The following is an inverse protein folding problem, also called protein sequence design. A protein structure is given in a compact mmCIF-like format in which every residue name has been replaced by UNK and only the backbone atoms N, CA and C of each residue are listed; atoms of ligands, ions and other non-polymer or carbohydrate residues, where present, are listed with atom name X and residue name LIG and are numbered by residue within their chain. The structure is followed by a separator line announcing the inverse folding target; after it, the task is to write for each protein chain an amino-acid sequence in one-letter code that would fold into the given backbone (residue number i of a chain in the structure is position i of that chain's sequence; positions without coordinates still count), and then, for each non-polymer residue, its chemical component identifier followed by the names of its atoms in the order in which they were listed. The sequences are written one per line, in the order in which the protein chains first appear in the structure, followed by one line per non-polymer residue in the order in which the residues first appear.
data_IF_682926185784
#
_entry.id   IF_682926185784
#
_cell.length_a   1.000
_cell.length_b   1.000
_cell.length_c   1.000
_cell.angle_alpha   90.00
_cell.angle_beta   90.00
_cell.angle_gamma   90.00
#
_symmetry.space_group_name_H-M   'P 1'
#
loop_
_entity.id
_entity.type
_entity.pdbx_description
1 polymer ?
#
# COMPACT_ATOMS: atom_id res chain seq x y z
N UNK A 1 0.76 31.50 3.49
CA UNK A 1 -0.07 30.02 3.31
C UNK A 1 0.83 28.98 2.64
N UNK A 2 0.88 28.23 3.24
CA UNK A 2 1.96 27.45 2.52
C UNK A 2 1.17 26.12 1.73
N UNK A 3 1.60 26.04 0.54
CA UNK A 3 0.57 25.10 -0.23
C UNK A 3 1.50 23.97 -0.12
N UNK A 4 1.80 22.51 0.09
CA UNK A 4 2.25 21.50 0.86
C UNK A 4 1.73 20.92 -0.61
N UNK A 5 2.85 20.29 -1.08
CA UNK A 5 2.65 19.67 -2.48
C UNK A 5 2.15 18.56 -1.79
N UNK A 6 1.46 17.60 -2.93
CA UNK A 6 0.95 16.11 -2.43
C UNK A 6 2.62 15.38 -2.01
N UNK A 7 2.48 14.56 -1.72
CA UNK A 7 4.02 13.36 -2.01
C UNK A 7 3.27 12.41 -2.44
N UNK A 8 3.43 11.82 -3.32
CA UNK A 8 3.26 10.63 -4.11
C UNK A 8 4.34 9.17 -3.83
N UNK A 9 4.30 8.28 -4.37
CA UNK A 9 4.84 6.83 -4.47
C UNK A 9 4.85 6.49 -5.74
N UNK A 10 6.07 5.79 -6.05
CA UNK A 10 5.96 4.72 -7.49
C UNK A 10 6.32 3.52 -6.93
N UNK A 11 5.59 3.17 -7.34
CA UNK A 11 4.93 1.36 -7.08
C UNK A 11 5.80 0.21 -8.26
N UNK A 12 6.86 -0.42 -7.01
CA UNK A 12 7.98 -1.32 -7.67
C UNK A 12 7.49 -2.42 -7.42
N UNK A 13 7.13 -3.35 -7.86
CA UNK A 13 6.70 -5.10 -7.92
C UNK A 13 5.00 -5.47 -8.06
N UNK A 14 5.07 -6.19 -7.73
CA UNK A 14 3.37 -6.48 -7.25
C UNK A 14 2.61 -6.28 -9.03
N UNK A 15 1.11 -6.35 -8.75
CA UNK A 15 0.76 -5.93 -9.96
C UNK A 15 -0.04 -4.85 -10.19
N UNK A 16 0.84 -3.78 -9.62
CA UNK A 16 0.74 -2.31 -9.39
C UNK A 16 1.66 -2.04 -9.93
N UNK A 17 2.55 -2.24 -10.61
CA UNK A 17 4.18 -2.17 -10.66
C UNK A 17 4.09 -0.92 -11.45
N UNK A 18 4.68 0.51 -11.31
CA UNK A 18 4.77 1.68 -12.18
C UNK A 18 3.58 2.45 -11.68
N UNK A 19 2.76 2.21 -10.69
CA UNK A 19 1.75 2.89 -10.72
C UNK A 19 1.76 4.08 -9.56
N UNK A 20 1.38 5.15 -9.55
CA UNK A 20 1.59 6.52 -8.45
C UNK A 20 0.68 6.50 -7.57
N UNK A 21 0.68 6.93 -6.21
CA UNK A 21 -0.42 6.68 -6.05
C UNK A 21 -0.12 7.83 -4.67
N UNK A 22 -0.68 8.88 -4.30
CA UNK A 22 -0.40 9.49 -3.15
C UNK A 22 -0.79 9.34 -2.00
N UNK A 23 0.70 9.94 -1.14
CA UNK A 23 0.70 9.52 0.39
C UNK A 23 1.00 10.45 1.19
N UNK A 24 0.96 10.19 2.40
CA UNK A 24 1.06 11.14 3.27
C UNK A 24 2.32 10.84 4.42
N UNK A 25 2.73 12.57 5.02
CA UNK A 25 3.87 12.07 5.83
C UNK A 25 4.07 10.71 7.02
N UNK A 26 2.26 10.19 7.17
CA UNK A 26 2.67 9.11 7.87
C UNK A 26 2.51 7.93 7.45
N UNK A 27 2.20 7.74 6.10
CA UNK A 27 2.07 6.38 5.41
C UNK A 27 3.23 5.82 5.74
N UNK A 28 3.38 4.46 5.47
CA UNK A 28 4.41 3.61 5.92
C UNK A 28 3.93 2.24 5.06
N UNK A 29 2.88 1.99 4.46
CA UNK A 29 2.89 1.29 3.70
C UNK A 29 1.40 1.35 2.91
N UNK A 30 1.19 0.67 2.07
CA UNK A 30 -0.38 0.69 1.35
C UNK A 30 -0.93 -0.99 1.27
N UNK A 31 -1.70 -1.04 0.91
CA UNK A 31 -2.41 -2.68 0.92
C UNK A 31 -3.43 -2.21 -0.35
N UNK A 32 -3.23 -2.70 -1.21
CA UNK A 32 -3.98 -2.62 -2.70
C UNK A 32 -4.48 -3.62 -3.45
N UNK A 33 -5.38 -4.01 -3.85
CA UNK A 33 -6.04 -5.06 -4.58
C UNK A 33 -5.18 -5.41 -5.69
N UNK A 34 -5.35 -6.78 -5.68
CA UNK A 34 -4.56 -7.36 -6.78
C UNK A 34 -5.22 -6.96 -8.35
N UNK A 35 -4.62 -6.79 -8.83
CA UNK A 35 -4.74 -6.35 -10.44
C UNK A 35 -5.38 -7.90 -11.45
N UNK A 36 -4.81 -8.76 -10.87
CA UNK A 36 -4.86 -10.26 -11.54
C UNK A 36 -5.93 -11.11 -10.59
N UNK A 37 -5.66 -10.67 -8.90
CA UNK A 37 -6.62 -11.88 -8.48
C UNK A 37 -8.25 -11.41 -7.49
N UNK A 38 -8.53 -11.56 -7.84
CA UNK A 38 -9.71 -10.10 -7.20
C UNK A 38 -9.85 -10.65 -5.55
N UNK A 39 -9.64 -11.78 -5.18
CA UNK A 39 -9.56 -12.08 -3.56
C UNK A 39 -8.40 -11.74 -3.01
N UNK A 40 -7.65 -11.21 -3.86
CA UNK A 40 -6.03 -11.42 -3.18
C UNK A 40 -5.67 -9.52 -2.84
N UNK A 41 -5.32 -9.24 -2.13
CA UNK A 41 -4.57 -7.81 -1.24
C UNK A 41 -3.02 -8.12 -1.55
N UNK A 42 -2.07 -7.21 -1.81
CA UNK A 42 -0.64 -6.64 -2.38
C UNK A 42 -0.55 -6.18 -1.13
N UNK A 43 0.72 -5.80 -0.08
CA UNK A 43 1.05 -5.17 1.29
C UNK A 43 2.80 -4.83 0.13
N UNK A 44 2.76 -2.85 0.05
CA UNK A 44 3.85 -2.70 -0.34
C UNK A 44 4.26 -1.82 0.90
N UNK A 45 5.69 -1.87 1.03
CA UNK A 45 6.00 -0.82 2.08
C UNK A 45 6.93 0.09 1.65
N UNK A 46 6.27 0.95 1.85
CA UNK A 46 7.43 2.85 1.67
C UNK A 46 8.87 2.87 2.03
N UNK A 47 9.77 2.89 1.04
CA UNK A 47 10.70 3.06 1.11
C UNK A 47 11.20 4.31 0.90
N UNK A 48 11.98 5.04 1.43
CA UNK A 48 12.39 6.56 1.03
C UNK A 48 13.89 6.53 0.68
N UNK A 49 13.84 6.77 -0.74
CA UNK A 49 14.84 6.90 -0.88
C UNK A 49 15.53 8.47 -1.44
N UNK A 50 16.57 9.04 -1.94
CA UNK A 50 16.90 10.10 -2.23
C UNK A 50 16.14 10.72 -3.07
N UNK A 51 15.97 9.84 -3.98
CA UNK A 51 15.05 10.09 -5.57
C UNK A 51 13.87 9.99 -5.47
N UNK A 52 13.33 9.79 -4.29
CA UNK A 52 11.65 9.71 -4.19
C UNK A 52 11.45 8.77 -3.51
N UNK A 53 10.11 8.86 -3.06
CA UNK A 53 8.85 7.37 -2.33
C UNK A 53 9.21 6.83 -3.23
N UNK A 54 9.10 5.55 -2.53
CA UNK A 54 8.89 4.67 -3.36
C UNK A 54 8.15 3.17 -2.75
N UNK A 55 7.22 2.55 -3.23
CA UNK A 55 6.49 1.51 -2.49
C UNK A 55 6.63 0.37 -3.39
N UNK A 56 7.37 -0.60 -2.73
CA UNK A 56 7.76 -1.76 -2.70
C UNK A 56 6.84 -3.07 -2.52
N UNK A 57 6.71 -3.97 -2.98
CA UNK A 57 6.00 -4.96 -2.92
C UNK A 57 6.91 -5.68 -1.65
N UNK A 58 5.60 -6.48 -1.00
CA UNK A 58 6.51 -7.32 0.16
C UNK A 58 5.96 -8.64 -0.54
N UNK A 59 4.61 -8.58 -0.22
CA UNK A 59 3.70 -10.13 -0.30
C UNK A 59 2.41 -9.65 -0.68
N UNK A 60 1.84 -10.76 -0.79
CA UNK A 60 0.46 -10.79 -1.33
C UNK A 60 -0.13 -11.49 -0.10
N UNK A 61 -1.75 -11.02 0.35
CA UNK A 61 -2.36 -11.73 1.23
C UNK A 61 -3.58 -12.41 0.44
N UNK A 62 -4.66 -13.44 0.56
CA UNK A 62 -5.70 -13.16 0.20
C UNK A 62 -7.03 -12.98 1.37
N UNK A 63 -7.75 -13.24 1.15
CA UNK A 63 -8.71 -12.19 1.81
C UNK A 63 -8.90 -12.60 3.53
N UNK A 64 -8.82 -13.92 3.37
CA UNK A 64 -8.69 -14.45 5.25
C UNK A 64 -7.59 -14.72 5.12
N UNK A 65 -6.39 -14.23 5.12
CA UNK A 65 -5.02 -14.26 5.59
C UNK A 65 -5.23 -12.71 6.10
N UNK A 66 -5.50 -12.27 5.24
CA UNK A 66 -5.82 -10.67 5.86
C UNK A 66 -6.24 -10.23 7.44
N UNK A 67 -7.35 -10.94 7.27
CA UNK A 67 -8.12 -11.31 8.46
C UNK A 67 -7.35 -11.71 9.64
N UNK A 68 -7.04 -12.42 9.27
CA UNK A 68 -5.47 -13.33 10.11
C UNK A 68 -4.94 -12.52 10.44
N UNK A 69 -4.20 -12.14 9.65
CA UNK A 69 -2.84 -10.83 9.71
C UNK A 69 -3.28 -10.20 10.72
N UNK A 70 -3.98 -9.41 10.57
CA UNK A 70 -4.51 -7.98 10.92
C UNK A 70 -5.19 -8.29 12.26
N UNK A 71 -5.52 -9.33 12.74
CA UNK A 71 -6.08 -9.52 13.97
C UNK A 71 -7.41 -9.79 14.14
N UNK A 72 -8.37 -10.54 13.09
CA UNK A 72 -9.28 -11.39 12.80
C UNK A 72 -10.37 -10.01 12.87
N UNK A 73 -10.27 -9.03 12.43
CA UNK A 73 -11.32 -7.94 12.65
C UNK A 73 -10.78 -7.36 11.19
N UNK A 74 -11.80 -6.67 10.75
CA UNK A 74 -11.37 -6.03 9.85
C UNK A 74 -11.24 -4.71 10.58
N UNK A 75 -10.52 -4.09 11.04
CA UNK A 75 -10.53 -3.13 11.61
C UNK A 75 -9.67 -1.80 10.97
N UNK A 76 -9.52 -2.60 9.96
CA UNK A 76 -8.11 -1.92 9.29
C UNK A 76 -8.67 -1.24 8.28
N UNK A 77 -8.06 -0.12 8.76
CA UNK A 77 -8.43 1.12 8.00
C UNK A 77 -10.09 1.16 8.27
N UNK A 78 -11.01 0.82 7.97
CA UNK A 78 -12.19 1.41 8.18
C UNK A 78 -12.86 0.79 8.94
N UNK A 79 -13.53 0.19 9.38
CA UNK A 79 -13.83 -0.65 9.86
C UNK A 79 -14.68 -0.63 10.20
N UNK A 80 -15.48 -0.54 10.52
CA UNK A 80 -16.50 -0.16 11.06
C UNK A 80 -16.86 -1.10 11.77
#
# INVERSE_FOLDING_TARGET
MTMQQPLTARVEGGTHDGEEFDISTETVGLLLNSRRHPTTVEYYELVLYFRGNLLKFVREYDVEERRVAFGGTERFGAEP
#
